data_IF_928635328759
#
_entry.id   IF_928635328759
#
_cell.length_a   1.000
_cell.length_b   1.000
_cell.length_c   1.000
_cell.angle_alpha   90.00
_cell.angle_beta   90.00
_cell.angle_gamma   90.00
#
_symmetry.space_group_name_H-M   'P 1'
#
loop_
_entity.id
_entity.type
_entity.pdbx_description
1 polymer ?
#
# COMPACT_ATOMS: atom_id res chain seq x y z
N UNK A 1 3.52 15.14 3.97
CA UNK A 1 3.03 14.12 3.00
C UNK A 1 3.59 12.94 2.64
N UNK A 2 2.82 12.18 3.23
CA UNK A 2 3.23 10.19 3.06
C UNK A 2 3.95 10.29 1.39
N UNK A 3 5.12 9.50 1.46
CA UNK A 3 5.89 8.90 -0.19
C UNK A 3 5.84 7.60 0.21
N UNK A 4 4.90 7.02 -0.86
CA UNK A 4 4.86 5.79 -0.59
C UNK A 4 5.56 5.04 -2.78
N UNK A 5 6.15 4.67 -2.54
CA UNK A 5 6.83 3.88 -3.57
C UNK A 5 6.58 2.36 -3.50
N UNK A 6 6.11 1.84 -5.11
CA UNK A 6 5.55 0.53 -4.59
C UNK A 6 6.36 0.06 -6.59
N UNK A 7 7.03 -1.47 -6.83
CA UNK A 7 7.65 -1.69 -7.74
C UNK A 7 6.45 -3.21 -8.17
N UNK A 8 6.46 -2.83 -9.28
CA UNK A 8 5.36 -3.39 -10.18
C UNK A 8 5.79 -4.66 -10.51
N UNK A 9 4.64 -5.55 -11.14
CA UNK A 9 5.26 -6.85 -11.98
C UNK A 9 5.78 -6.55 -12.94
N UNK A 10 6.05 -5.46 -13.72
CA UNK A 10 6.96 -5.11 -14.98
C UNK A 10 8.70 -4.73 -14.62
N UNK A 11 8.65 -4.95 -13.41
CA UNK A 11 9.84 -4.08 -12.21
C UNK A 11 10.05 -2.71 -12.43
N UNK A 12 9.08 -1.97 -13.07
CA UNK A 12 9.20 -0.34 -12.85
C UNK A 12 8.31 0.07 -11.03
N UNK A 13 9.08 1.21 -10.96
CA UNK A 13 8.88 1.79 -9.72
C UNK A 13 7.80 2.77 -10.23
N UNK A 14 6.77 2.95 -8.89
CA UNK A 14 5.69 4.14 -9.19
C UNK A 14 5.42 4.61 -7.84
N UNK A 15 5.76 5.92 -8.11
CA UNK A 15 5.22 6.59 -6.82
C UNK A 15 3.92 6.85 -7.21
N UNK A 16 3.10 6.65 -5.39
CA UNK A 16 1.41 6.12 -4.95
C UNK A 16 1.56 8.19 -4.82
N UNK A 17 0.55 8.98 -5.34
CA UNK A 17 -0.07 10.24 -5.13
C UNK A 17 -1.19 10.15 -4.43
N UNK A 18 -1.95 8.93 -4.63
CA UNK A 18 -2.74 8.98 -4.21
C UNK A 18 -4.28 7.23 -4.55
N UNK A 19 -5.41 7.68 -3.52
CA UNK A 19 -6.37 6.69 -4.28
C UNK A 19 -7.29 7.37 -4.86
N UNK A 20 -8.39 6.55 -6.19
CA UNK A 20 -9.65 7.10 -7.11
C UNK A 20 -10.20 6.24 -6.65
N UNK A 21 -11.70 6.70 -6.03
CA UNK A 21 -12.57 5.67 -6.15
C UNK A 21 -13.38 5.87 -7.92
N UNK A 22 -12.96 4.43 -8.71
CA UNK A 22 -14.02 4.78 -10.05
C UNK A 22 -14.77 4.17 -10.18
N UNK A 23 -15.79 4.15 -10.64
CA UNK A 23 -17.51 3.51 -10.47
C UNK A 23 -18.02 3.19 -11.61
N UNK A 24 -17.33 1.83 -11.94
CA UNK A 24 -17.86 1.72 -13.14
C UNK A 24 -19.38 1.04 -13.42
N UNK A 25 -19.63 2.69 -14.19
CA UNK A 25 -21.32 2.20 -14.28
C UNK A 25 -21.50 2.14 -15.64
N UNK A 26 -21.81 1.03 -16.13
CA UNK A 26 -22.64 0.61 -17.18
C UNK A 26 -23.74 -0.44 -16.44
N UNK A 27 -25.07 -0.21 -15.90
CA UNK A 27 -26.10 -1.43 -15.50
C UNK A 27 -25.81 -2.43 -14.36
N UNK A 28 -26.20 -2.23 -13.50
CA UNK A 28 -26.85 -3.08 -12.48
C UNK A 28 -25.63 -3.85 -11.69
N UNK A 29 -25.70 -3.61 -10.60
CA UNK A 29 -24.75 -3.93 -9.23
C UNK A 29 -23.18 -3.06 -9.31
N UNK A 30 -23.65 -1.95 -8.72
CA UNK A 30 -22.48 -1.07 -8.67
C UNK A 30 -20.72 -1.54 -7.76
N UNK A 31 -20.41 -2.35 -8.65
CA UNK A 31 -19.06 -2.54 -7.93
C UNK A 31 -17.95 -0.91 -7.83
N UNK A 32 -17.61 -0.95 -6.74
CA UNK A 32 -16.50 0.25 -7.03
C UNK A 32 -15.11 0.03 -6.52
N UNK A 33 -14.23 0.08 -8.07
CA UNK A 33 -12.93 -0.23 -7.92
C UNK A 33 -12.07 0.97 -7.31
N UNK A 34 -11.05 0.86 -6.31
CA UNK A 34 -10.44 1.42 -5.82
C UNK A 34 -9.17 1.50 -6.97
N UNK A 35 -8.90 2.53 -7.39
CA UNK A 35 -7.34 2.68 -8.42
C UNK A 35 -6.37 3.64 -7.71
N UNK A 36 -5.16 3.22 -7.78
CA UNK A 36 -3.91 3.88 -7.52
C UNK A 36 -3.85 4.90 -8.60
N UNK A 37 -3.50 6.26 -8.00
CA UNK A 37 -3.10 7.28 -8.68
C UNK A 37 -1.67 7.74 -8.76
N UNK A 38 -0.76 6.84 -9.29
CA UNK A 38 0.48 6.94 -9.38
C UNK A 38 1.16 7.20 -10.33
N UNK A 39 2.31 7.53 -10.31
CA UNK A 39 3.88 8.08 -11.44
C UNK A 39 5.00 6.88 -11.91
N UNK A 40 5.06 7.03 -12.82
CA UNK A 40 6.47 6.03 -13.03
C UNK A 40 7.67 6.69 -12.79
N UNK A 41 7.76 6.12 -11.93
CA UNK A 41 9.42 6.72 -11.41
C UNK A 41 10.93 5.74 -11.97
N UNK A 42 12.20 6.25 -12.23
CA UNK A 42 12.72 5.51 -12.92
C UNK A 42 13.95 5.47 -11.84
N UNK A 43 14.42 5.93 -10.88
CA UNK A 43 14.99 5.71 -10.05
C UNK A 43 14.11 5.74 -8.82
N UNK A 44 14.83 5.26 -7.60
CA UNK A 44 14.27 5.20 -6.67
C UNK A 44 14.79 5.85 -5.39
N UNK A 45 14.55 7.06 -5.39
CA UNK A 45 15.56 8.40 -4.51
C UNK A 45 15.43 8.29 -3.51
N UNK A 46 15.87 7.10 -2.72
CA UNK A 46 15.35 6.47 -1.36
C UNK A 46 16.86 6.58 -0.51
N UNK A 47 17.47 7.22 0.30
CA UNK A 47 19.15 7.29 0.68
C UNK A 47 18.57 6.28 2.10
N UNK A 48 19.74 5.56 2.26
CA UNK A 48 20.15 4.79 3.77
C UNK A 48 19.39 3.20 4.09
N UNK A 49 19.26 2.88 5.14
CA UNK A 49 18.76 2.12 5.52
C UNK A 49 17.08 2.17 5.93
N UNK A 50 16.36 0.99 5.68
CA UNK A 50 14.97 0.74 6.34
C UNK A 50 14.38 1.19 8.12
N UNK A 51 14.53 1.80 8.82
CA UNK A 51 14.17 1.34 9.69
C UNK A 51 12.81 0.51 10.50
N UNK A 52 12.05 -0.47 9.71
CA UNK A 52 11.59 -0.95 9.87
C UNK A 52 11.72 -2.19 8.20
N UNK A 53 10.94 -3.16 8.28
CA UNK A 53 10.58 -4.26 7.32
C UNK A 53 9.71 -5.09 7.56
N UNK A 54 9.00 -5.21 6.66
CA UNK A 54 7.67 -6.05 6.64
C UNK A 54 7.75 -6.83 5.84
N UNK A 55 7.25 -8.29 5.60
CA UNK A 55 6.96 -9.04 4.51
C UNK A 55 5.19 -8.55 4.71
N UNK A 56 4.74 -8.99 3.58
CA UNK A 56 3.21 -8.72 3.52
C UNK A 56 2.70 -9.26 2.00
N UNK A 57 1.93 -9.97 1.75
CA UNK A 57 0.89 -10.79 0.90
C UNK A 57 0.63 -9.95 -0.42
N UNK A 58 1.14 -10.36 -1.26
CA UNK A 58 0.65 -9.55 -2.80
C UNK A 58 -1.09 -8.69 -2.65
N UNK A 59 -1.75 -9.97 -2.33
CA UNK A 59 -3.13 -9.75 -1.64
C UNK A 59 -3.76 -8.40 -1.46
N UNK A 60 -2.72 -8.35 -0.11
CA UNK A 60 -2.88 -7.22 0.56
C UNK A 60 -2.58 -5.82 0.37
N UNK A 61 -1.51 -6.04 -0.57
CA UNK A 61 -0.71 -4.60 -0.68
C UNK A 61 -1.50 -3.22 -1.52
N UNK A 62 -2.76 -3.60 -1.88
CA UNK A 62 -3.32 -2.65 -2.42
C UNK A 62 -4.43 -1.91 -0.85
N UNK A 63 -4.71 -3.04 0.20
CA UNK A 63 -5.11 -2.30 1.16
C UNK A 63 -4.68 -1.45 1.88
N UNK A 64 -3.06 -2.16 1.98
CA UNK A 64 -2.44 -1.90 2.98
C UNK A 64 -1.95 -0.14 2.89
N UNK A 65 -1.57 -0.37 1.47
CA UNK A 65 -1.70 1.30 0.39
C UNK A 65 -2.54 2.48 0.86
N UNK A 66 -3.87 1.84 0.89
CA UNK A 66 -4.89 2.61 0.64
C UNK A 66 -4.72 2.94 2.39
N UNK A 67 -4.86 2.22 3.42
CA UNK A 67 -4.39 2.70 4.52
C UNK A 67 -3.78 3.66 5.09
N UNK A 68 -2.16 3.35 4.69
CA UNK A 68 -0.88 3.93 4.48
C UNK A 68 -1.62 5.71 4.02
N UNK A 69 -1.90 5.69 2.94
CA UNK A 69 -2.22 6.90 2.22
C UNK A 69 -3.30 7.55 3.12
N UNK A 70 -4.08 7.10 3.21
CA UNK A 70 -5.10 7.57 4.44
C UNK A 70 -5.09 8.11 5.81
N UNK A 71 -4.07 7.41 6.06
CA UNK A 71 -3.37 7.74 7.36
C UNK A 71 -3.19 9.32 7.70
N UNK A 72 -3.26 10.05 8.36
CA UNK A 72 -3.21 11.69 8.69
C UNK A 72 -1.85 11.49 10.09
N UNK A 73 -1.28 10.61 10.38
CA UNK A 73 -0.52 10.23 11.55
C UNK A 73 0.72 10.21 10.44
N UNK A 74 0.58 9.46 9.48
CA UNK A 74 2.00 8.77 8.85
C UNK A 74 2.44 10.52 8.01
N UNK A 75 2.78 11.40 8.15
CA UNK A 75 3.00 12.89 7.88
C UNK A 75 4.37 12.72 7.82
N UNK A 76 4.84 12.85 6.06
CA UNK A 76 6.68 12.86 6.04
C UNK A 76 7.23 11.51 6.41
N UNK A 77 6.27 9.90 6.27
CA UNK A 77 6.73 8.91 5.60
C UNK A 77 7.32 8.91 4.55
N UNK A 78 8.67 7.84 4.47
CA UNK A 78 8.88 7.46 3.04
C UNK A 78 8.62 6.00 3.03
N UNK A 79 7.77 5.17 2.60
CA UNK A 79 7.76 3.61 2.58
C UNK A 79 8.11 2.95 1.41
N UNK A 80 8.61 2.11 1.14
CA UNK A 80 9.13 1.35 -0.50
C UNK A 80 8.48 -0.03 -0.05
N UNK A 81 7.47 -0.62 -1.59
CA UNK A 81 7.22 -1.89 -1.44
C UNK A 81 7.51 -2.68 -2.13
N UNK A 82 8.97 -2.78 -2.18
CA UNK A 82 9.30 -3.97 -2.88
C UNK A 82 8.63 -5.22 -3.28
N UNK A 83 9.01 -5.99 -4.51
CA UNK A 83 8.44 -7.14 -5.34
C UNK A 83 9.75 -7.69 -4.51
N UNK A 84 9.00 -9.34 -3.80
CA UNK A 84 10.06 -10.36 -3.83
C UNK A 84 9.53 -11.24 -4.70
N UNK A 85 8.39 -11.60 -5.05
CA UNK A 85 8.24 -12.81 -5.49
C UNK A 85 6.83 -12.93 -5.90
N UNK A 86 5.88 -13.14 -6.58
CA UNK A 86 4.63 -13.20 -7.40
C UNK A 86 3.48 -12.82 -5.91
N UNK A 87 3.75 -13.87 -4.66
CA UNK A 87 2.83 -13.69 -3.52
C UNK A 87 3.52 -12.75 -2.60
N UNK A 88 4.22 -12.27 -2.61
CA UNK A 88 4.88 -12.01 -1.30
C UNK A 88 5.49 -10.29 -1.50
N UNK A 89 5.47 -9.10 -1.15
CA UNK A 89 6.11 -7.99 -1.09
C UNK A 89 7.11 -7.54 0.33
N UNK A 90 7.71 -6.80 -0.10
CA UNK A 90 8.73 -5.97 1.35
C UNK A 90 8.09 -4.89 1.32
N UNK A 91 7.39 -4.87 2.22
CA UNK A 91 7.61 -3.24 2.73
C UNK A 91 8.27 -2.35 3.78
N UNK A 92 9.13 -1.37 3.37
CA UNK A 92 9.95 -1.11 4.35
C UNK A 92 10.02 0.72 4.53
N UNK A 93 9.81 0.69 5.69
CA UNK A 93 9.97 2.33 6.18
C UNK A 93 11.39 2.71 6.62
N UNK A 94 11.45 3.70 5.45
CA UNK A 94 12.93 4.55 5.85
C UNK A 94 12.66 5.96 6.48
N UNK A 95 11.52 6.89 6.68
CA UNK A 95 11.17 7.57 7.78
C UNK A 95 9.56 7.69 8.05
N UNK A 96 9.26 8.38 9.06
CA UNK A 96 7.91 8.17 9.53
C UNK A 96 8.16 7.42 11.03
N UNK A 97 7.01 7.28 11.42
CA UNK A 97 6.58 6.45 12.55
C UNK A 97 6.27 5.19 12.19
N UNK A 98 7.27 3.88 12.61
CA UNK A 98 6.91 2.81 12.18
C UNK A 98 5.96 2.00 12.80
N UNK A 99 5.81 2.69 14.39
CA UNK A 99 5.04 1.82 14.74
C UNK A 99 3.30 1.85 14.58
N UNK A 100 2.81 3.21 14.07
CA UNK A 100 1.84 3.56 12.72
C UNK A 100 1.42 2.12 12.22
N UNK A 101 2.94 2.85 10.68
CA UNK A 101 2.67 1.79 9.75
C UNK A 101 2.40 0.09 10.66
N UNK A 102 2.94 -0.16 11.60
CA UNK A 102 2.60 -1.42 11.82
C UNK A 102 1.56 -1.91 12.38
N UNK A 103 0.72 -0.76 12.60
CA UNK A 103 -0.58 -0.89 13.34
C UNK A 103 -1.53 -1.35 12.10
N UNK A 104 -1.13 -0.05 11.00
CA UNK A 104 -2.11 -0.03 10.02
C UNK A 104 -2.22 -1.56 8.81
N UNK A 105 -0.83 -2.19 8.60
CA UNK A 105 -0.34 -3.64 8.32
C UNK A 105 -1.26 -4.68 9.36
N UNK A 106 -1.44 -4.48 10.53
CA UNK A 106 -1.54 -5.32 11.32
C UNK A 106 -3.29 -5.55 11.43
N UNK A 107 -3.78 -4.61 11.40
CA UNK A 107 -5.31 -3.83 11.11
C UNK A 107 -5.61 -4.84 10.05
N UNK A 108 -5.09 -4.25 8.57
CA UNK A 108 -5.95 -4.64 7.79
C UNK A 108 -5.42 -6.47 7.52
N UNK A 109 -4.16 -6.81 7.90
CA UNK A 109 -3.99 -8.27 8.19
C UNK A 109 -5.05 -9.14 9.01
N UNK A 110 -5.35 -8.33 9.85
CA UNK A 110 -6.54 -9.04 11.13
C UNK A 110 -8.29 -9.04 10.58
N UNK A 111 -8.40 -7.88 9.84
CA UNK A 111 -9.76 -7.61 9.37
C UNK A 111 -10.65 -8.89 8.58
N UNK A 112 -9.91 -9.85 8.78
CA UNK A 112 -10.54 -11.01 7.67
C UNK A 112 -10.78 -11.97 9.07
N UNK A 113 -10.25 -11.93 10.18
CA UNK A 113 -11.01 -12.71 10.83
C UNK A 113 -12.49 -12.50 11.68
N UNK A 114 -13.02 -11.06 11.38
CA UNK A 114 -14.30 -10.90 12.05
C UNK A 114 -15.71 -10.78 10.58
N UNK A 115 -15.06 -11.33 9.72
CA UNK A 115 -15.47 -10.86 7.83
C UNK A 115 -16.35 -12.41 7.72
N UNK A 116 -16.33 -13.48 8.40
CA UNK A 116 -17.24 -14.86 8.05
C UNK A 116 -18.43 -15.01 9.23
N UNK A 117 -19.66 -14.47 9.39
CA UNK A 117 -20.69 -14.47 9.74
C UNK A 117 -21.07 -13.55 9.32
N UNK A 118 -21.74 -13.97 8.29
CA UNK A 118 -23.37 -13.63 7.20
C UNK A 118 -23.12 -14.06 5.92
N UNK A 119 -24.04 -15.19 5.58
CA UNK A 119 -25.28 -16.18 5.73
C UNK A 119 -26.07 -16.77 4.99
#
# INVERSE_FOLDING_TARGET
MVKIYVKIPSNQWIFVKGTTSVSLGYKQSGKVRHVLVAETVNELEVNGKPIKSIKIPSTKVMQIINGLIQSSELKNAVIVVDRIDDETYKLQVYEGDADTVSEIIRKTLIREKTGSTTG
#
